data_IF_167355328186
#
_entry.id   IF_167355328186
#
_cell.length_a   1.000
_cell.length_b   1.000
_cell.length_c   1.000
_cell.angle_alpha   90.00
_cell.angle_beta   90.00
_cell.angle_gamma   90.00
#
_symmetry.space_group_name_H-M   'P 1'
#
loop_
_entity.id
_entity.type
_entity.pdbx_description
1 polymer ?
#
# COMPACT_ATOMS: atom_id res chain seq x y z
N UNK A 1 21.05 -45.14 18.43
CA UNK A 1 20.51 -43.35 18.89
C UNK A 1 19.19 -43.55 18.26
N UNK A 2 17.86 -43.74 18.99
CA UNK A 2 16.68 -42.97 18.75
C UNK A 2 16.33 -41.88 18.40
N UNK A 3 16.33 -41.83 16.85
CA UNK A 3 15.73 -40.75 16.12
C UNK A 3 14.90 -40.06 16.16
N UNK A 4 15.09 -38.49 17.06
CA UNK A 4 14.04 -37.72 17.56
C UNK A 4 13.18 -37.03 16.45
N UNK A 5 11.63 -36.96 16.90
CA UNK A 5 10.68 -36.93 16.15
C UNK A 5 10.96 -35.10 15.19
N UNK A 6 11.15 -34.97 14.41
CA UNK A 6 11.16 -33.67 13.82
C UNK A 6 10.01 -32.97 14.08
N UNK A 7 10.50 -31.57 14.11
CA UNK A 7 9.61 -30.52 14.73
C UNK A 7 8.30 -30.80 13.58
N UNK A 8 8.78 -30.85 12.33
CA UNK A 8 7.25 -30.81 11.21
C UNK A 8 6.65 -31.76 11.80
N UNK A 9 7.20 -32.47 12.19
CA UNK A 9 5.79 -34.23 12.70
C UNK A 9 5.58 -34.13 13.75
N UNK A 10 5.76 -33.62 14.95
CA UNK A 10 5.41 -33.33 15.75
C UNK A 10 4.02 -31.82 15.63
N UNK A 11 4.12 -31.34 15.17
CA UNK A 11 3.15 -29.94 14.33
C UNK A 11 2.04 -30.97 13.96
N UNK A 12 1.92 -31.74 12.78
CA UNK A 12 1.46 -32.88 12.17
C UNK A 12 0.44 -33.97 13.23
N UNK A 13 1.22 -34.27 14.14
CA UNK A 13 0.37 -34.82 15.20
C UNK A 13 -0.20 -33.98 16.24
N UNK A 14 0.19 -32.65 16.85
CA UNK A 14 -0.74 -31.83 17.42
C UNK A 14 -1.94 -31.46 17.20
N UNK A 15 -1.49 -30.91 15.57
CA UNK A 15 -2.88 -30.66 14.50
C UNK A 15 -4.08 -32.09 14.22
N UNK A 16 -3.89 -33.26 14.59
CA UNK A 16 -4.25 -34.48 13.97
C UNK A 16 -4.35 -34.81 12.43
N UNK A 17 -3.30 -34.09 11.61
CA UNK A 17 -3.00 -33.96 10.13
C UNK A 17 -2.65 -35.50 9.69
N UNK A 18 -2.17 -36.70 10.47
CA UNK A 18 -1.88 -37.83 9.68
C UNK A 18 -3.30 -38.88 9.86
N UNK A 19 -2.87 -39.63 8.73
CA UNK A 19 -3.96 -40.81 8.66
C UNK A 19 -3.91 -41.44 9.76
N UNK A 20 -5.17 -42.06 10.40
CA UNK A 20 -5.10 -42.98 11.93
C UNK A 20 -4.36 -43.54 12.10
N UNK A 21 -3.93 -44.80 11.24
CA UNK A 21 -3.07 -45.52 11.58
C UNK A 21 -2.04 -45.04 11.77
N UNK A 22 -1.08 -43.77 10.89
CA UNK A 22 -0.19 -43.18 10.72
C UNK A 22 0.03 -42.54 12.28
N UNK A 23 -0.78 -41.86 12.74
CA UNK A 23 -0.96 -40.72 13.59
C UNK A 23 -0.78 -41.77 15.20
N UNK A 24 -1.82 -42.45 15.32
CA UNK A 24 -1.24 -43.34 16.26
C UNK A 24 0.41 -44.49 16.77
N UNK A 25 0.38 -44.50 15.38
CA UNK A 25 2.23 -45.08 15.19
C UNK A 25 3.00 -44.02 15.66
N UNK A 26 2.80 -42.68 15.20
CA UNK A 26 4.07 -41.56 15.23
C UNK A 26 3.54 -40.97 16.84
N UNK A 27 2.46 -41.14 17.54
CA UNK A 27 2.38 -40.59 18.78
C UNK A 27 2.96 -41.80 20.05
N UNK A 28 2.75 -43.12 19.31
CA UNK A 28 3.20 -44.40 19.75
C UNK A 28 5.23 -44.02 20.26
N UNK A 29 5.38 -43.58 19.16
CA UNK A 29 6.70 -42.93 19.15
C UNK A 29 7.01 -42.35 19.81
N UNK A 30 6.54 -40.81 19.68
CA UNK A 30 6.59 -40.03 20.44
C UNK A 30 6.45 -40.03 21.78
N UNK A 31 5.63 -40.95 22.69
CA UNK A 31 5.54 -41.32 23.84
C UNK A 31 6.94 -42.10 24.48
N UNK A 32 7.90 -42.92 23.54
CA UNK A 32 8.88 -43.54 23.26
C UNK A 32 10.07 -42.72 23.73
N UNK A 33 9.95 -41.63 22.90
CA UNK A 33 10.88 -40.36 23.20
C UNK A 33 10.89 -39.76 24.53
N UNK A 34 12.70 -39.19 24.88
CA UNK A 34 13.28 -38.83 26.35
C UNK A 34 12.49 -37.05 26.04
N UNK A 35 11.36 -37.01 26.59
CA UNK A 35 10.91 -35.35 26.54
C UNK A 35 10.20 -34.94 25.51
N UNK A 36 9.64 -36.51 24.67
CA UNK A 36 8.49 -36.46 23.69
C UNK A 36 6.91 -35.94 24.00
N UNK A 37 7.04 -36.05 25.11
CA UNK A 37 5.26 -35.82 25.43
C UNK A 37 5.24 -34.51 26.22
N UNK A 38 5.93 -34.02 26.79
CA UNK A 38 6.46 -32.65 27.44
C UNK A 38 6.69 -31.42 26.04
N UNK A 39 7.20 -31.77 24.82
CA UNK A 39 7.04 -31.02 23.71
C UNK A 39 6.14 -31.00 22.79
N UNK A 40 5.58 -31.91 23.16
CA UNK A 40 3.86 -32.09 22.59
C UNK A 40 3.00 -30.98 23.27
N UNK A 41 3.21 -31.25 24.73
CA UNK A 41 2.49 -30.14 25.51
C UNK A 41 2.98 -28.71 25.70
N UNK A 42 3.99 -28.56 24.80
CA UNK A 42 4.43 -27.41 25.09
C UNK A 42 3.79 -26.49 24.02
N UNK A 43 3.72 -27.29 22.55
CA UNK A 43 3.07 -27.25 20.98
C UNK A 43 1.93 -26.74 21.35
N UNK A 44 1.40 -27.39 22.03
CA UNK A 44 -0.06 -27.21 22.39
C UNK A 44 -0.79 -25.99 23.19
N UNK A 45 0.04 -26.09 24.66
CA UNK A 45 -0.19 -24.47 25.16
C UNK A 45 0.29 -23.30 24.58
N UNK A 46 1.15 -23.39 23.81
CA UNK A 46 1.63 -22.50 22.47
C UNK A 46 0.28 -22.00 21.75
N UNK A 47 -0.20 -23.15 21.01
CA UNK A 47 -0.99 -22.84 20.45
C UNK A 47 -2.23 -22.67 20.86
N UNK A 48 -2.95 -23.20 21.97
CA UNK A 48 -3.53 -22.07 23.19
C UNK A 48 -3.74 -21.15 23.53
N UNK A 49 -2.19 -20.62 23.69
CA UNK A 49 -2.30 -19.26 24.04
C UNK A 49 -2.24 -18.14 23.04
N UNK A 50 -2.14 -18.44 21.51
CA UNK A 50 -2.44 -17.46 20.40
C UNK A 50 -3.91 -17.89 20.39
N UNK A 51 -4.64 -18.85 20.17
CA UNK A 51 -6.07 -19.38 20.07
C UNK A 51 -6.75 -17.95 21.12
N UNK A 52 -6.20 -17.82 22.77
CA UNK A 52 -6.93 -16.96 23.78
C UNK A 52 -6.39 -15.88 23.42
N UNK A 53 -5.00 -15.40 22.76
CA UNK A 53 -5.19 -14.13 22.37
C UNK A 53 -5.39 -13.33 21.15
N UNK A 54 -5.52 -14.52 19.84
CA UNK A 54 -6.17 -14.31 19.13
C UNK A 54 -7.50 -15.22 18.40
N UNK A 55 -8.75 -14.84 19.15
CA UNK A 55 -9.54 -15.98 18.55
C UNK A 55 -10.14 -16.19 17.20
N UNK A 56 -10.60 -16.88 16.62
CA UNK A 56 -10.95 -17.38 15.50
C UNK A 56 -12.11 -16.07 14.52
N UNK A 57 -13.40 -15.84 15.80
CA UNK A 57 -13.93 -15.28 15.90
C UNK A 57 -13.66 -13.54 15.40
N UNK A 58 -12.83 -12.95 16.26
CA UNK A 58 -12.13 -11.95 16.10
C UNK A 58 -10.96 -12.02 14.93
N UNK A 59 -10.44 -12.51 14.41
CA UNK A 59 -9.81 -12.70 13.24
C UNK A 59 -10.74 -12.64 12.06
N UNK A 60 -11.48 -13.54 11.88
CA UNK A 60 -12.95 -13.38 11.20
C UNK A 60 -13.88 -12.34 10.69
N UNK A 61 -14.01 -12.05 11.67
CA UNK A 61 -14.62 -10.53 12.02
C UNK A 61 -13.99 -9.08 11.28
N UNK A 62 -12.67 -8.91 11.08
CA UNK A 62 -11.25 -8.49 10.69
C UNK A 62 -11.24 -8.56 9.34
N UNK A 63 -11.42 -10.11 8.82
CA UNK A 63 -11.33 -10.27 7.63
C UNK A 63 -12.55 -9.88 6.66
N UNK A 64 -14.00 -9.75 7.33
CA UNK A 64 -15.03 -9.49 6.93
C UNK A 64 -15.04 -7.87 6.92
N UNK A 65 -14.77 -7.23 7.54
CA UNK A 65 -14.35 -5.98 8.06
C UNK A 65 -13.71 -5.43 6.65
N UNK A 66 -12.19 -6.02 6.13
CA UNK A 66 -11.39 -5.97 5.70
C UNK A 66 -12.08 -6.06 4.22
N UNK A 67 -12.72 -7.39 3.93
CA UNK A 67 -13.27 -7.55 2.67
C UNK A 67 -14.39 -6.58 2.29
N UNK A 68 -15.68 -6.29 3.40
CA UNK A 68 -16.30 -5.02 2.81
C UNK A 68 -16.07 -3.75 2.51
N UNK A 69 -14.77 -3.03 2.93
CA UNK A 69 -13.78 -2.13 2.42
C UNK A 69 -13.36 -2.13 0.93
N UNK A 70 -13.28 -3.34 0.69
CA UNK A 70 -12.48 -3.35 -0.90
C UNK A 70 -13.98 -3.62 -1.21
N UNK A 71 -15.22 -3.95 -1.16
CA UNK A 71 -15.78 -4.04 -1.74
C UNK A 71 -17.03 -2.86 -2.01
N UNK A 72 -16.75 -2.08 -1.14
CA UNK A 72 -17.70 -0.44 -0.98
C UNK A 72 -16.90 0.32 -1.61
N UNK A 73 -15.67 -0.22 -1.77
CA UNK A 73 -14.89 0.59 -3.02
C UNK A 73 -14.63 0.57 -4.42
N UNK A 74 -15.19 -1.05 -4.62
CA UNK A 74 -15.30 -1.27 -6.43
C UNK A 74 -16.65 -1.16 -6.72
N UNK A 75 -17.89 -0.85 -5.75
CA UNK A 75 -18.78 -0.42 -6.32
C UNK A 75 -19.18 1.14 -6.70
N UNK A 76 -18.94 2.14 -5.93
CA UNK A 76 -18.39 3.17 -6.13
C UNK A 76 -18.43 3.48 -7.35
N UNK A 77 -17.27 2.84 -7.83
CA UNK A 77 -16.39 3.05 -9.59
C UNK A 77 -17.66 2.34 -10.22
N UNK A 78 -18.66 1.36 -9.90
CA UNK A 78 -19.71 0.88 -10.94
C UNK A 78 -20.67 1.68 -11.09
N UNK A 79 -20.60 2.58 -10.30
CA UNK A 79 -22.28 3.26 -10.02
C UNK A 79 -22.40 4.42 -11.32
N UNK A 80 -21.99 4.49 -12.62
CA UNK A 80 -22.56 5.19 -13.85
C UNK A 80 -23.63 4.71 -14.46
N UNK A 81 -24.85 5.15 -14.35
CA UNK A 81 -25.78 4.77 -15.04
C UNK A 81 -25.40 5.19 -16.97
N UNK A 82 -25.93 4.14 -17.97
CA UNK A 82 -25.70 4.21 -19.17
C UNK A 82 -26.43 5.39 -19.54
N UNK A 83 -26.09 6.50 -19.42
CA UNK A 83 -26.76 7.72 -20.49
C UNK A 83 -27.26 7.05 -21.42
N UNK A 84 -28.67 6.44 -21.73
CA UNK A 84 -29.13 6.76 -23.06
C UNK A 84 -29.49 7.70 -23.53
N UNK A 85 -28.99 7.62 -24.97
CA UNK A 85 -29.15 9.57 -26.08
C UNK A 85 -30.23 9.25 -26.29
N UNK A 86 -31.10 9.85 -26.27
CA UNK A 86 -32.41 10.60 -27.47
C UNK A 86 -31.74 11.89 -28.23
N UNK A 87 -31.89 11.93 -29.77
CA UNK A 87 -31.60 12.69 -30.53
C UNK A 87 -33.01 13.52 -30.22
N UNK A 88 -32.66 15.11 -29.63
CA UNK A 88 -33.88 15.80 -30.08
C UNK A 88 -33.29 16.87 -31.33
N UNK A 89 -34.43 16.75 -31.84
CA UNK A 89 -34.29 16.98 -33.84
C UNK A 89 -34.58 18.42 -33.39
N UNK A 90 -34.08 19.88 -34.01
CA UNK A 90 -34.80 21.17 -34.55
C UNK A 90 -36.03 21.70 -33.76
N UNK A 91 -35.85 23.35 -33.89
CA UNK A 91 -36.22 23.96 -33.87
C UNK A 91 -35.96 25.51 -33.89
N UNK A 92 -35.44 26.50 -33.96
CA UNK A 92 -35.77 27.70 -35.03
C UNK A 92 -36.18 28.69 -34.05
N UNK A 93 -35.86 30.03 -33.85
CA UNK A 93 -35.54 31.10 -34.78
C UNK A 93 -34.56 32.58 -33.90
N UNK A 94 -34.46 33.15 -34.26
CA UNK A 94 -32.55 33.91 -34.15
C UNK A 94 -33.39 35.80 -34.14
N UNK A 95 -32.50 36.17 -33.27
CA UNK A 95 -32.08 37.33 -32.71
C UNK A 95 -30.87 37.53 -33.37
N UNK A 96 -30.72 37.78 -34.73
CA UNK A 96 -29.01 38.64 -35.51
C UNK A 96 -29.27 40.13 -34.90
N UNK A 97 -28.04 40.59 -35.17
CA UNK A 97 -28.25 42.10 -34.48
C UNK A 97 -27.90 42.57 -33.40
N UNK A 98 -26.24 42.61 -32.79
CA UNK A 98 -25.98 43.36 -31.90
C UNK A 98 -24.21 43.11 -31.99
N UNK A 99 -23.39 42.30 -32.02
CA UNK A 99 -21.87 42.57 -30.97
C UNK A 99 -21.23 41.74 -32.36
N UNK A 100 -21.79 41.71 -33.63
CA UNK A 100 -20.69 41.38 -35.04
C UNK A 100 -19.94 42.54 -35.42
N UNK A 101 -20.37 44.11 -34.65
CA UNK A 101 -19.40 45.25 -35.15
C UNK A 101 -18.91 45.67 -33.28
N UNK A 102 -18.44 44.80 -32.20
CA UNK A 102 -17.71 45.69 -31.52
C UNK A 102 -16.74 44.23 -30.93
N UNK A 103 -16.24 43.64 -31.93
CA UNK A 103 -15.33 42.47 -31.70
C UNK A 103 -14.01 43.41 -32.56
N UNK A 104 -13.99 44.01 -33.38
CA UNK A 104 -13.06 44.29 -34.19
C UNK A 104 -11.86 45.44 -33.52
N UNK A 105 -12.37 45.79 -32.46
CA UNK A 105 -11.78 47.09 -32.31
C UNK A 105 -11.09 47.25 -30.45
N UNK A 106 -10.71 45.55 -30.05
CA UNK A 106 -10.12 45.68 -28.58
C UNK A 106 -9.28 44.28 -28.94
N UNK A 107 -8.85 44.64 -29.72
CA UNK A 107 -6.75 43.97 -29.76
C UNK A 107 -6.29 45.28 -29.14
N UNK A 108 -5.73 45.46 -27.93
CA UNK A 108 -4.98 46.01 -27.21
C UNK A 108 -4.74 45.47 -25.69
N UNK A 109 -4.08 44.31 -25.20
CA UNK A 109 -2.69 44.98 -23.79
C UNK A 109 -3.44 44.73 -22.73
N UNK A 110 -3.43 43.38 -21.87
CA UNK A 110 -3.18 43.06 -20.37
C UNK A 110 -4.00 43.71 -19.25
N UNK A 111 -4.17 42.99 -18.29
CA UNK A 111 -3.83 41.22 -18.08
C UNK A 111 -4.86 41.04 -16.58
N UNK A 112 -4.50 39.64 -16.71
CA UNK A 112 -5.39 38.35 -15.95
C UNK A 112 -5.34 38.06 -15.20
N UNK A 113 -5.98 38.47 -13.60
CA UNK A 113 -5.87 37.92 -12.38
C UNK A 113 -6.91 36.66 -12.68
N UNK A 114 -6.45 35.33 -12.54
CA UNK A 114 -7.58 34.11 -12.23
C UNK A 114 -6.95 33.49 -11.03
N UNK A 115 -8.58 33.99 -10.47
CA UNK A 115 -8.72 32.38 -9.31
C UNK A 115 -9.26 31.25 -10.36
N UNK A 116 -9.59 30.46 -9.66
CA UNK A 116 -9.84 29.10 -10.57
C UNK A 116 -11.44 28.24 -10.71
N UNK A 117 -11.24 28.13 -12.14
CA UNK A 117 -12.55 27.39 -11.81
C UNK A 117 -12.56 26.58 -11.81
N UNK A 118 -12.74 25.19 -11.44
CA UNK A 118 -12.77 23.76 -10.90
C UNK A 118 -13.77 23.33 -12.58
N UNK A 119 -13.07 22.76 -13.39
CA UNK A 119 -13.60 21.66 -14.26
C UNK A 119 -12.47 20.71 -14.37
N UNK A 120 -13.37 19.79 -14.09
CA UNK A 120 -13.03 18.45 -14.88
C UNK A 120 -12.19 17.69 -15.46
N UNK A 121 -11.18 16.79 -14.99
CA UNK A 121 -10.77 16.17 -15.83
C UNK A 121 -10.53 14.79 -15.39
N UNK A 122 -11.74 13.70 -16.07
CA UNK A 122 -11.59 12.46 -16.09
C UNK A 122 -10.73 12.10 -17.28
N UNK A 123 -9.60 12.66 -16.94
CA UNK A 123 -8.51 11.66 -18.20
C UNK A 123 -8.33 9.96 -18.22
N UNK A 124 -9.48 10.33 -19.12
CA UNK A 124 -9.00 9.02 -19.80
C UNK A 124 -7.98 9.22 -20.94
N UNK A 125 -6.59 9.67 -20.13
CA UNK A 125 -5.65 10.01 -21.12
C UNK A 125 -4.49 8.88 -21.16
N UNK A 126 -4.25 8.53 -22.15
CA UNK A 126 -2.78 8.59 -23.02
C UNK A 126 -1.56 8.62 -22.20
N UNK A 127 -1.34 7.13 -21.84
CA UNK A 127 0.31 7.02 -21.42
C UNK A 127 1.50 8.25 -21.88
N UNK A 128 1.77 9.25 -21.85
CA UNK A 128 2.39 10.06 -22.21
C UNK A 128 3.31 10.91 -20.80
N UNK A 129 4.14 10.19 -20.33
CA UNK A 129 5.30 10.97 -19.63
C UNK A 129 4.97 11.56 -18.08
N UNK A 130 4.23 10.62 -17.11
CA UNK A 130 3.73 10.83 -16.20
C UNK A 130 4.89 10.55 -15.34
N UNK A 131 6.05 11.16 -14.24
CA UNK A 131 6.59 10.37 -13.32
C UNK A 131 6.69 9.40 -12.76
N UNK A 132 7.76 8.61 -12.20
CA UNK A 132 7.00 7.58 -11.38
C UNK A 132 6.82 8.20 -10.13
N UNK A 133 5.93 7.94 -9.49
CA UNK A 133 5.42 8.92 -8.00
C UNK A 133 4.25 8.06 -7.31
N UNK A 134 4.52 8.23 -5.71
CA UNK A 134 3.51 7.59 -5.12
C UNK A 134 2.63 8.58 -4.16
N UNK A 135 1.72 7.61 -4.31
CA UNK A 135 0.54 8.02 -3.99
C UNK A 135 -0.25 7.90 -2.33
N UNK A 136 -0.41 8.70 -1.38
CA UNK A 136 -0.67 7.98 0.27
C UNK A 136 -2.27 9.11 0.52
N UNK A 137 -3.43 8.07 0.79
CA UNK A 137 -4.67 8.74 0.84
C UNK A 137 -4.96 7.78 3.07
N UNK A 138 -5.10 8.68 3.82
CA UNK A 138 -5.24 8.63 4.78
C UNK A 138 -6.93 7.82 4.72
N UNK A 139 -7.32 6.64 5.32
CA UNK A 139 -8.45 6.25 5.47
C UNK A 139 -9.37 6.99 6.44
N UNK A 140 -10.59 7.46 6.25
CA UNK A 140 -11.46 8.18 7.20
C UNK A 140 -12.72 7.40 7.37
N UNK A 141 -13.68 7.97 7.81
CA UNK A 141 -14.91 7.67 8.16
C UNK A 141 -15.63 8.06 6.90
N UNK A 142 -15.04 8.92 5.79
CA UNK A 142 -16.30 9.58 4.82
C UNK A 142 -14.69 9.00 3.38
N UNK A 143 -14.84 9.82 2.78
CA UNK A 143 -13.50 9.87 1.41
C UNK A 143 -12.50 9.62 2.07
N UNK A 144 -11.76 8.62 1.09
CA UNK A 144 -10.06 9.24 1.63
C UNK A 144 -9.43 10.37 1.36
N UNK A 145 -8.59 10.79 2.38
CA UNK A 145 -8.04 11.54 2.47
C UNK A 145 -6.67 11.57 1.25
N UNK A 146 -5.99 12.41 0.55
CA UNK A 146 -5.07 12.25 -0.05
C UNK A 146 -3.88 13.39 0.83
N UNK A 147 -2.97 12.58 1.09
CA UNK A 147 -1.76 13.53 2.34
C UNK A 147 -0.89 13.57 1.00
N UNK A 148 -0.50 14.58 1.30
CA UNK A 148 0.79 15.39 0.76
C UNK A 148 2.18 15.65 1.21
N UNK A 149 3.50 16.02 1.21
CA UNK A 149 4.42 15.81 1.35
C UNK A 149 4.26 16.45 2.65
N UNK A 150 5.03 16.55 3.75
CA UNK A 150 5.23 16.83 5.13
C UNK A 150 3.48 17.08 6.21
N UNK A 151 2.77 16.19 5.49
CA UNK A 151 1.26 15.99 5.77
C UNK A 151 1.40 15.81 7.41
N UNK A 152 0.87 16.57 8.45
CA UNK A 152 1.11 15.72 9.66
C UNK A 152 -0.43 14.57 9.55
N UNK A 153 0.22 13.61 10.60
CA UNK A 153 -0.55 12.23 10.59
C UNK A 153 -0.56 12.14 12.18
N UNK A 154 -1.43 10.97 12.29
CA UNK A 154 -1.08 10.23 14.28
C UNK A 154 -0.93 8.95 14.17
N UNK A 155 -0.05 8.06 15.08
CA UNK A 155 -0.28 7.28 15.08
C UNK A 155 -1.61 6.16 15.46
N UNK A 156 -1.88 5.36 14.83
CA UNK A 156 -3.30 4.41 14.59
C UNK A 156 -3.70 5.02 13.08
N UNK A 157 -3.53 6.10 12.60
CA UNK A 157 -4.15 6.58 10.75
C UNK A 157 -3.71 5.74 10.46
N UNK A 158 -4.89 5.20 9.67
CA UNK A 158 -4.53 4.10 8.31
C UNK A 158 -4.35 4.66 7.17
N UNK A 159 -2.73 3.59 6.13
CA UNK A 159 -3.07 4.60 4.98
C UNK A 159 -3.09 3.79 3.97
N UNK A 160 -3.63 3.82 3.04
CA UNK A 160 -3.45 3.58 1.33
C UNK A 160 -2.79 3.85 0.75
N UNK A 161 -1.55 3.40 0.61
CA UNK A 161 -0.30 3.61 -0.75
C UNK A 161 -1.13 3.27 -2.14
N UNK A 162 -0.38 3.78 -3.22
CA UNK A 162 -0.64 3.51 -4.58
C UNK A 162 0.61 4.44 -5.40
N UNK A 163 1.19 3.38 -6.29
CA UNK A 163 1.78 3.85 -7.05
C UNK A 163 1.00 4.21 -8.64
N UNK A 164 2.01 5.24 -9.11
CA UNK A 164 2.10 5.51 -10.69
C UNK A 164 3.38 5.17 -11.30
N UNK A 165 3.64 4.34 -12.13
CA UNK A 165 5.00 3.49 -12.76
C UNK A 165 5.41 4.52 -13.54
N UNK A 166 4.50 5.19 -14.38
CA UNK A 166 5.57 6.49 -15.03
C UNK A 166 6.37 5.51 -16.53
N UNK A 167 5.75 4.71 -16.54
CA UNK A 167 6.43 3.71 -17.79
C UNK A 167 7.54 2.92 -17.39
N UNK A 168 7.88 3.18 -16.05
CA UNK A 168 9.19 2.16 -15.77
C UNK A 168 8.30 0.58 -15.09
N UNK A 169 8.79 -0.39 -15.85
CA UNK A 169 8.60 -1.97 -15.66
C UNK A 169 9.00 -2.56 -13.74
N UNK A 170 10.06 -2.14 -13.23
CA UNK A 170 10.31 -2.23 -11.88
C UNK A 170 10.29 -1.26 -10.76
N UNK A 171 10.03 -1.93 -9.50
CA UNK A 171 10.28 -0.98 -8.55
C UNK A 171 9.88 -1.74 -7.26
N UNK A 172 9.98 -0.68 -6.18
CA UNK A 172 10.09 -1.26 -4.84
C UNK A 172 9.04 0.23 -4.02
N UNK A 173 8.44 -0.15 -2.91
CA UNK A 173 8.16 1.04 -1.91
C UNK A 173 8.25 0.76 -0.65
N UNK A 174 9.10 1.18 -0.14
CA UNK A 174 9.37 1.47 1.57
C UNK A 174 9.15 2.24 2.08
N UNK A 175 9.66 2.51 3.66
CA UNK A 175 9.41 3.55 4.27
C UNK A 175 10.84 3.18 5.40
N UNK A 176 10.84 4.52 5.97
CA UNK A 176 11.66 4.44 6.99
C UNK A 176 11.18 5.46 8.02
N UNK A 177 10.76 4.92 9.45
CA UNK A 177 10.32 5.82 10.28
C UNK A 177 11.72 6.77 11.37
N UNK A 178 11.53 7.80 12.03
CA UNK A 178 11.87 8.25 13.42
C UNK A 178 12.78 7.77 14.11
N UNK A 179 12.33 5.93 14.23
CA UNK A 179 13.35 5.46 14.75
C UNK A 179 14.19 4.54 14.72
N UNK A 180 14.18 4.77 13.11
CA UNK A 180 15.19 4.35 12.08
C UNK A 180 14.90 2.96 11.87
N UNK A 181 13.51 2.49 11.83
CA UNK A 181 13.12 1.02 11.46
C UNK A 181 12.54 1.29 9.86
N UNK A 182 12.61 0.16 9.13
CA UNK A 182 13.05 0.00 7.74
C UNK A 182 11.89 -1.02 7.59
N UNK A 183 10.53 -0.38 6.74
CA UNK A 183 9.50 -1.47 6.64
C UNK A 183 9.08 -1.55 4.69
N UNK A 184 9.28 -2.65 4.20
CA UNK A 184 8.70 -2.89 3.17
C UNK A 184 7.73 -3.01 2.97
N UNK A 185 7.03 -2.28 2.11
CA UNK A 185 5.26 -2.10 1.58
C UNK A 185 5.31 -3.19 0.10
N UNK A 186 6.07 -2.88 -0.74
CA UNK A 186 5.82 -3.88 -1.84
C UNK A 186 7.88 -4.20 -2.41
N UNK A 187 7.63 -5.13 -3.09
CA UNK A 187 6.86 -6.35 -3.19
C UNK A 187 6.65 -7.23 -1.93
N UNK A 188 5.66 -8.06 -1.51
CA UNK A 188 5.38 -8.44 -0.63
C UNK A 188 7.05 -9.34 0.81
N UNK A 189 7.68 -9.85 -0.77
CA UNK A 189 9.13 -10.29 -0.36
C UNK A 189 9.94 -9.99 -0.90
N UNK A 190 11.51 -9.64 -0.33
CA UNK A 190 12.52 -9.09 -0.96
C UNK A 190 13.00 -9.77 -2.03
N UNK A 191 12.31 -11.10 -2.07
CA UNK A 191 12.93 -11.68 -3.19
C UNK A 191 13.74 -11.41 -4.66
N UNK A 192 12.96 -10.45 -5.05
CA UNK A 192 13.12 -9.38 -6.40
C UNK A 192 11.97 -8.03 -6.22
N UNK A 193 12.22 -7.31 -7.51
CA UNK A 193 11.60 -6.43 -7.57
C UNK A 193 10.34 -6.57 -7.67
N UNK A 194 8.93 -5.71 -7.59
CA UNK A 194 7.63 -5.39 -8.10
C UNK A 194 7.95 -5.62 -9.53
N UNK A 195 7.27 -6.69 -10.65
CA UNK A 195 6.71 -5.89 -11.77
C UNK A 195 5.39 -4.89 -11.85
N UNK A 196 5.65 -3.80 -12.50
CA UNK A 196 4.70 -2.31 -12.04
C UNK A 196 4.06 -3.09 -12.86
N UNK A 197 2.12 -2.17 -13.24
CA UNK A 197 1.53 -2.31 -13.80
C UNK A 197 1.23 -0.17 -14.10
N UNK A 198 0.84 -0.46 -15.40
CA UNK A 198 0.24 1.12 -15.95
C UNK A 198 -0.43 1.48 -15.42
N UNK A 199 -1.21 2.88 -15.01
CA UNK A 199 -1.78 3.56 -14.36
C UNK A 199 -1.76 3.97 -12.81
N UNK A 200 -2.85 4.39 -12.02
CA UNK A 200 -2.58 4.12 -10.67
C UNK A 200 -2.93 2.78 -10.10
N UNK A 201 -2.03 2.11 -9.08
CA UNK A 201 -1.97 1.08 -8.61
C UNK A 201 -2.08 0.36 -7.60
N UNK A 202 -2.94 1.05 -6.35
CA UNK A 202 -3.10 0.33 -5.13
C UNK A 202 -2.02 -0.81 -4.80
N UNK A 203 -1.58 -1.00 -3.48
CA UNK A 203 -0.87 -1.90 -2.82
C UNK A 203 -1.97 -2.71 -2.63
N UNK A 204 -1.70 -4.04 -2.31
CA UNK A 204 -2.40 -4.64 -1.57
C UNK A 204 -3.14 -4.56 -0.02
N UNK A 205 -1.99 -4.36 1.13
CA UNK A 205 -2.39 -3.86 2.63
C UNK A 205 -2.33 -2.33 2.05
N UNK A 206 -2.95 -2.08 3.17
CA UNK A 206 -3.00 -0.21 3.70
C UNK A 206 -2.03 -0.93 5.42
N UNK A 207 -1.12 0.30 5.27
CA UNK A 207 -0.42 0.34 6.35
C UNK A 207 -1.25 1.17 7.83
N UNK A 208 -1.10 0.30 8.61
CA UNK A 208 -1.65 1.54 10.03
C UNK A 208 -0.23 2.39 10.34
N UNK A 209 -0.25 3.55 10.70
CA UNK A 209 0.80 3.82 11.65
C UNK A 209 1.18 3.60 13.14
N UNK A 210 2.32 3.18 13.10
CA UNK A 210 2.57 3.10 14.79
C UNK A 210 2.84 4.55 15.66
N UNK A 211 3.50 4.30 16.47
CA UNK A 211 3.45 5.50 17.28
C UNK A 211 5.14 5.89 17.45
N UNK A 212 6.17 5.57 16.29
CA UNK A 212 7.33 6.51 16.45
C UNK A 212 7.14 7.73 16.12
N UNK A 213 8.32 8.71 16.63
CA UNK A 213 8.35 9.64 16.86
C UNK A 213 8.94 10.65 15.15
N UNK A 214 8.61 11.66 15.15
CA UNK A 214 8.98 13.04 14.45
C UNK A 214 8.13 12.67 12.79
N UNK A 215 8.33 11.78 12.10
CA UNK A 215 8.07 11.04 10.96
C UNK A 215 7.99 9.70 10.79
N UNK A 216 7.34 9.70 9.39
CA UNK A 216 7.31 8.42 8.57
C UNK A 216 7.18 8.93 6.86
N UNK A 217 8.69 8.21 6.31
CA UNK A 217 8.97 8.75 4.97
C UNK A 217 8.99 7.63 4.22
N UNK A 218 8.07 7.89 3.33
CA UNK A 218 8.03 6.74 1.92
C UNK A 218 8.68 6.93 1.27
N UNK A 219 9.21 6.20 0.38
CA UNK A 219 9.71 5.62 -0.94
C UNK A 219 9.53 5.03 -1.77
N UNK A 220 9.39 5.35 -3.29
CA UNK A 220 8.92 4.54 -4.28
C UNK A 220 10.55 4.49 -5.40
N UNK A 221 10.67 3.67 -4.97
CA UNK A 221 11.74 3.25 -6.35
C UNK A 221 11.74 2.39 -7.48
N UNK A 222 12.23 3.33 -8.76
CA UNK A 222 12.06 2.55 -9.80
C UNK A 222 13.34 2.39 -10.86
N UNK A 223 13.40 0.86 -11.97
CA UNK A 223 14.30 1.23 -12.88
C UNK A 223 13.61 0.36 -14.23
N UNK A 224 14.22 0.15 -15.09
CA UNK A 224 14.14 -0.51 -16.59
C UNK A 224 14.24 -1.72 -16.57
N UNK A 225 15.33 -2.29 -15.49
CA UNK A 225 15.75 -3.77 -15.11
C UNK A 225 15.46 -3.91 -14.22
N UNK A 226 15.62 -5.65 -13.38
CA UNK A 226 15.56 -5.76 -12.25
C UNK A 226 16.57 -5.56 -11.29
N UNK A 227 16.18 -5.16 -10.00
CA UNK A 227 17.81 -4.90 -9.09
C UNK A 227 17.55 -5.58 -8.26
N UNK A 228 18.69 -5.66 -7.57
CA UNK A 228 19.02 -6.06 -5.97
C UNK A 228 18.42 -5.95 -4.91
N UNK A 229 17.13 -6.24 -4.43
CA UNK A 229 16.59 -6.01 -3.33
C UNK A 229 17.58 -5.93 -1.66
N UNK A 230 18.17 -6.49 -1.56
CA UNK A 230 18.96 -6.98 -0.56
C UNK A 230 19.94 -5.16 -0.51
N UNK A 231 20.44 -5.12 -2.12
CA UNK A 231 21.31 -3.86 -1.87
C UNK A 231 20.52 -2.72 -1.90
N UNK A 232 19.08 -2.70 -2.14
CA UNK A 232 18.06 -1.51 -1.77
C UNK A 232 17.79 -1.72 -0.11
N UNK A 233 17.66 -2.49 0.50
CA UNK A 233 17.08 -2.72 1.69
C UNK A 233 18.29 -2.44 2.88
N UNK A 234 19.59 -2.65 2.35
CA UNK A 234 20.84 -2.28 3.03
C UNK A 234 20.96 -0.64 2.50
N UNK A 235 20.63 -0.08 1.83
CA UNK A 235 20.75 1.24 1.20
C UNK A 235 19.83 2.17 2.59
N UNK A 236 18.94 1.71 2.42
CA UNK A 236 17.61 2.11 3.26
C UNK A 236 18.13 1.97 4.69
N UNK A 237 18.59 0.60 5.29
CA UNK A 237 19.15 0.45 7.04
C UNK A 237 19.95 1.55 6.99
N UNK A 238 21.19 1.84 5.94
CA UNK A 238 22.40 2.85 6.06
C UNK A 238 21.79 4.29 6.60
N UNK A 239 21.15 4.60 5.73
CA UNK A 239 20.23 6.22 6.01
C UNK A 239 19.47 6.13 7.08
N UNK A 240 18.92 5.03 7.81
CA UNK A 240 17.92 4.85 8.64
C UNK A 240 18.73 4.94 9.83
N UNK A 241 19.99 5.13 9.85
CA UNK A 241 20.90 4.82 11.18
C UNK A 241 21.41 5.90 11.59
N UNK A 242 20.91 7.47 10.61
CA UNK A 242 20.70 8.58 11.12
C UNK A 242 19.75 9.45 10.60
N UNK A 243 18.79 9.20 11.49
CA UNK A 243 17.44 10.25 11.72
C UNK A 243 16.82 11.39 10.95
N UNK A 244 18.28 12.21 10.88
CA UNK A 244 17.96 13.62 10.21
C UNK A 244 18.28 13.60 9.01
N UNK A 245 19.06 12.53 8.58
CA UNK A 245 19.56 12.58 7.42
C UNK A 245 18.28 11.79 6.68
N UNK A 246 18.42 10.27 7.51
CA UNK A 246 16.84 9.69 7.08
C UNK A 246 15.30 10.79 6.71
N UNK A 247 15.57 12.04 7.29
CA UNK A 247 14.24 13.04 7.26
C UNK A 247 14.65 13.56 5.84
N UNK A 248 15.83 13.93 5.32
CA UNK A 248 15.84 15.17 4.29
C UNK A 248 16.79 14.07 3.10
N UNK A 249 18.04 13.58 3.10
CA UNK A 249 18.60 12.54 2.23
C UNK A 249 17.84 11.95 1.27
N UNK A 250 18.28 11.95 -0.07
CA UNK A 250 17.19 10.78 -1.15
C UNK A 250 18.10 9.15 -0.22
N UNK A 251 17.46 7.58 -0.76
CA UNK A 251 18.67 6.78 -0.36
C UNK A 251 19.88 6.92 -1.26
N UNK A 252 21.04 6.45 -0.56
CA UNK A 252 22.30 6.24 -1.74
C UNK A 252 22.07 4.85 -2.50
N UNK A 253 21.71 5.60 -3.74
CA UNK A 253 21.31 3.72 -4.98
C UNK A 253 22.12 4.50 -5.84
N UNK A 254 22.21 3.17 -6.71
CA UNK A 254 23.26 3.47 -7.89
C UNK A 254 22.16 4.07 -9.20
N UNK A 255 23.21 5.21 -10.19
CA UNK A 255 22.37 6.15 -11.29
C UNK A 255 21.68 5.42 -11.95
N UNK A 256 21.82 3.81 -11.77
CA UNK A 256 20.85 3.27 -12.10
C UNK A 256 19.04 3.04 -11.77
N UNK A 257 19.15 3.28 -10.61
CA UNK A 257 17.82 3.42 -10.00
C UNK A 257 17.13 4.77 -9.84
N UNK A 258 16.06 5.46 -10.15
CA UNK A 258 15.37 6.11 -9.86
C UNK A 258 14.62 6.22 -8.52
N UNK A 259 14.61 7.94 -7.83
CA UNK A 259 13.48 7.48 -6.67
C UNK A 259 12.59 8.92 -6.54
N UNK A 260 11.67 8.43 -5.68
CA UNK A 260 10.37 9.89 -5.28
C UNK A 260 10.38 9.26 -4.16
N UNK A 261 9.99 10.37 -3.10
CA UNK A 261 9.88 9.98 -1.69
C UNK A 261 8.85 11.20 -1.21
N UNK A 262 8.10 10.16 0.07
CA UNK A 262 7.29 11.38 0.38
C UNK A 262 7.36 11.33 1.98
N UNK A 263 7.31 12.40 2.72
CA UNK A 263 7.34 12.42 4.24
C UNK A 263 6.17 12.63 4.67
N UNK A 264 5.73 11.92 5.89
CA UNK A 264 5.10 12.48 6.69
C UNK A 264 5.12 12.76 8.23
N UNK A 265 4.38 14.02 8.80
CA UNK A 265 5.02 14.31 9.84
C UNK A 265 4.07 13.64 10.83
N UNK A 266 5.04 12.75 11.76
CA UNK A 266 4.24 12.39 13.04
C UNK A 266 3.86 13.63 14.12
N UNK A 267 2.60 13.84 14.79
CA UNK A 267 2.35 15.03 15.78
C UNK A 267 2.95 14.35 17.07
N UNK A 268 3.31 15.28 18.31
CA UNK A 268 3.60 15.10 19.38
C UNK A 268 1.92 14.13 19.89
N UNK A 269 2.03 12.84 20.58
CA UNK A 269 0.75 12.13 21.27
C UNK A 269 -0.14 13.49 22.57
N UNK A 270 -1.02 13.51 21.84
CA UNK A 270 -1.92 14.55 22.75
C UNK A 270 -2.45 13.52 24.12
#
# INVERSE_FOLDING_TARGET
MPHRTPDWLLERIALGELPPEELAAARARLASEPGGLERLAMLEADDGATLAKLPPSQVAAEVERRRRVVEASRSRSASTPPRRWLPAVALGVPVAAGLALLMLFSRRELPEESRPQQAVLLETTRTKGLEPKLLIHRQTAGAPEPLADSARVRAGDVLQLSYVSGGRPYGAVLSVDGRGAVTLHAPESPAGPLELKGGTVPLPSAYALDDAPAFERFFFVTSDVPFDMNALMESARQLAREPERARREPLPLPPSLSQSSLLLEKGPRT
#
